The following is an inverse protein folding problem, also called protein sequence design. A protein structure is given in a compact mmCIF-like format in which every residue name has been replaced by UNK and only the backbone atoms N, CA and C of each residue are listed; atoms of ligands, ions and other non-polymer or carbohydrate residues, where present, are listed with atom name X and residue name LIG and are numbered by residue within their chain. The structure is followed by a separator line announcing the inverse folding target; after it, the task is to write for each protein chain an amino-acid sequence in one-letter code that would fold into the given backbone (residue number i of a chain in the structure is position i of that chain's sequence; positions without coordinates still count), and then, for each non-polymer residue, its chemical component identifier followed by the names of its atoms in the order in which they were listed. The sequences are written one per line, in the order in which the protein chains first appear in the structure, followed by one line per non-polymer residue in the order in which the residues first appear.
data_IF_798288246734
#
_entry.id   IF_798288246734
#
_cell.length_a   1.000
_cell.length_b   1.000
_cell.length_c   1.000
_cell.angle_alpha   90.00
_cell.angle_beta   90.00
_cell.angle_gamma   90.00
#
_symmetry.space_group_name_H-M   'P 1'
#
loop_
_entity.id
_entity.type
_entity.pdbx_description
1 polymer ?
#
# COMPACT_ATOMS: atom_id res chain seq x y z
N UNK A 1 9.39 11.68 1.66
CA UNK A 1 9.09 10.61 1.94
C UNK A 1 7.82 10.53 3.13
N UNK A 2 6.96 9.94 3.19
CA UNK A 2 5.89 9.86 4.01
C UNK A 2 5.82 8.65 4.68
N UNK A 3 6.05 8.37 6.42
CA UNK A 3 5.80 6.98 6.83
C UNK A 3 4.44 6.36 6.26
N UNK A 4 4.16 5.01 6.56
CA UNK A 4 2.85 4.47 6.25
C UNK A 4 2.25 4.83 7.57
N UNK A 5 2.22 4.68 8.82
CA UNK A 5 1.64 4.90 10.10
C UNK A 5 1.59 6.49 10.13
N UNK A 6 2.28 7.23 9.50
CA UNK A 6 2.17 9.08 9.62
C UNK A 6 0.91 9.35 9.35
N UNK A 7 0.08 10.68 10.51
CA UNK A 7 -1.37 10.88 9.95
C UNK A 7 -1.18 11.55 8.74
N UNK A 8 -0.01 12.36 8.57
CA UNK A 8 0.15 13.03 7.12
C UNK A 8 0.70 12.51 5.94
N UNK A 9 0.48 11.48 5.87
CA UNK A 9 -0.08 10.73 4.88
C UNK A 9 -1.35 10.92 4.37
N UNK A 10 -1.98 11.37 5.52
CA UNK A 10 -3.61 11.87 4.50
C UNK A 10 -4.00 13.28 4.10
N UNK A 11 -2.55 13.89 3.85
CA UNK A 11 -2.43 15.01 3.32
C UNK A 11 -1.78 14.97 1.55
N UNK A 12 -1.62 13.59 1.27
CA UNK A 12 -1.34 13.53 -0.04
C UNK A 12 -2.38 12.65 -0.63
N UNK A 13 -3.29 13.30 -2.00
CA UNK A 13 -4.43 12.48 -2.31
C UNK A 13 -3.48 11.23 -3.09
N UNK A 14 -2.26 11.11 -3.57
CA UNK A 14 -1.80 10.06 -4.57
C UNK A 14 -0.05 10.16 -3.30
N UNK A 15 0.01 8.74 -3.14
CA UNK A 15 1.27 8.26 -2.81
C UNK A 15 1.92 7.42 -3.86
N UNK A 16 3.07 7.18 -4.14
CA UNK A 16 4.13 6.38 -4.55
C UNK A 16 5.08 5.63 -3.99
N UNK A 17 4.86 4.02 -3.87
CA UNK A 17 5.99 3.26 -2.93
C UNK A 17 6.61 2.74 -4.73
N UNK A 18 7.84 2.57 -4.24
CA UNK A 18 8.91 2.17 -5.03
C UNK A 18 10.05 0.83 -3.35
N UNK A 19 10.39 0.42 -3.85
CA UNK A 19 11.52 -0.60 -2.54
C UNK A 19 12.30 -1.39 -3.45
N UNK A 20 13.29 -2.25 -2.72
CA UNK A 20 14.36 -2.98 -2.93
C UNK A 20 13.77 -4.12 -2.14
N UNK A 21 12.92 -5.22 -2.86
CA UNK A 21 12.44 -6.67 -2.11
C UNK A 21 11.23 -6.32 -0.75
N UNK A 22 11.63 -7.04 -0.10
CA UNK A 22 10.25 -7.16 1.54
C UNK A 22 9.80 -6.02 2.08
N UNK A 23 8.71 -5.70 1.89
CA UNK A 23 8.16 -4.74 2.48
C UNK A 23 6.91 -5.91 3.39
N UNK A 24 7.13 -4.74 4.64
CA UNK A 24 6.82 -5.60 5.82
C UNK A 24 5.73 -4.63 6.60
N UNK A 25 4.62 -4.54 6.82
CA UNK A 25 3.76 -3.66 7.38
C UNK A 25 3.21 -4.30 9.08
N UNK A 26 3.47 -3.10 10.25
CA UNK A 26 3.10 -3.60 11.29
C UNK A 26 1.51 -3.77 11.09
N UNK A 27 0.58 -4.15 11.99
CA UNK A 27 -1.09 -3.73 12.46
C UNK A 27 -1.43 -2.68 12.13
N UNK A 28 -0.59 -1.52 12.55
CA UNK A 28 -0.74 -0.25 12.87
C UNK A 28 -0.82 0.83 11.22
N UNK A 29 0.10 -0.06 11.00
CA UNK A 29 0.44 0.49 9.60
C UNK A 29 -0.53 -0.03 8.81
N UNK A 30 -0.78 -0.82 8.42
CA UNK A 30 -1.80 -1.74 7.62
C UNK A 30 -2.96 -1.39 7.68
N UNK A 31 -3.46 -0.97 9.24
CA UNK A 31 -4.60 -0.03 9.61
C UNK A 31 -5.28 1.24 8.73
N UNK A 32 -3.24 2.05 9.04
CA UNK A 32 -3.09 3.55 8.64
C UNK A 32 -3.77 3.57 6.71
N UNK A 33 -3.18 2.38 6.44
CA UNK A 33 -2.96 2.73 5.02
C UNK A 33 -4.60 2.21 4.35
N UNK A 34 -5.09 1.51 5.03
CA UNK A 34 -6.59 0.76 4.70
C UNK A 34 -7.43 2.09 4.71
N UNK A 35 -6.79 3.12 6.20
CA UNK A 35 -7.97 3.86 6.17
C UNK A 35 -7.99 5.26 5.25
N UNK A 36 -6.74 5.21 4.81
CA UNK A 36 -6.38 6.05 3.73
C UNK A 36 -7.05 5.85 2.60
N UNK A 37 -6.65 4.33 2.02
CA UNK A 37 -7.53 4.29 0.81
C UNK A 37 -8.66 4.24 0.53
N UNK A 38 -9.67 4.07 1.78
CA UNK A 38 -10.88 3.67 1.74
C UNK A 38 -11.62 5.40 1.87
N UNK A 39 -10.29 6.66 2.59
CA UNK A 39 -10.68 7.84 2.51
C UNK A 39 -10.40 8.49 0.93
N UNK A 40 -10.47 7.51 -0.36
CA UNK A 40 -9.82 8.36 -1.59
C UNK A 40 -8.42 8.51 -1.92
N UNK A 41 -7.83 8.03 -1.33
CA UNK A 41 -6.26 8.19 -1.03
C UNK A 41 -5.96 7.35 -2.33
N UNK A 42 -4.97 7.24 -3.32
CA UNK A 42 -4.70 6.52 -4.26
C UNK A 42 -2.79 6.19 -3.59
N UNK A 43 -3.09 4.67 -3.94
CA UNK A 43 -1.36 4.35 -3.83
C UNK A 43 -0.59 3.50 -5.14
N UNK A 44 0.13 4.05 -5.90
CA UNK A 44 0.97 3.19 -6.82
C UNK A 44 2.26 2.53 -6.42
N UNK A 45 2.10 1.70 -6.59
CA UNK A 45 3.26 0.65 -6.39
C UNK A 45 3.79 0.19 -7.71
N UNK A 46 5.16 0.57 -7.75
CA UNK A 46 6.47 0.00 -8.78
C UNK A 46 7.03 -0.58 -8.52
N UNK A 47 6.73 -2.11 -9.29
CA UNK A 47 7.92 -3.09 -8.95
C UNK A 47 8.99 -3.07 -10.15
N UNK A 48 10.00 -2.22 -9.83
CA UNK A 48 11.65 -2.16 -10.31
C UNK A 48 12.46 -3.38 -9.73
N UNK A 49 12.26 -3.74 -8.70
CA UNK A 49 12.71 -4.57 -8.02
C UNK A 49 12.73 -5.51 -7.03
N UNK A 50 11.59 -6.31 -7.79
CA UNK A 50 11.15 -7.54 -7.12
C UNK A 50 9.94 -7.69 -5.68
N UNK A 51 9.02 -6.82 -5.84
CA UNK A 51 8.32 -5.83 -4.58
C UNK A 51 6.65 -6.90 -4.64
N UNK A 52 6.39 -7.43 -5.89
CA UNK A 52 5.21 -7.87 -6.15
C UNK A 52 4.80 -9.21 -5.02
N UNK A 53 5.62 -10.18 -5.11
CA UNK A 53 5.13 -11.05 -4.01
C UNK A 53 4.94 -10.76 -2.51
N UNK A 54 5.89 -9.55 -2.33
CA UNK A 54 5.60 -9.51 -1.05
C UNK A 54 4.41 -8.46 -0.94
N UNK A 55 4.64 -6.92 -1.53
CA UNK A 55 2.74 -6.17 -0.88
C UNK A 55 2.11 -6.98 -1.28
N UNK A 56 2.09 -7.97 -2.19
CA UNK A 56 0.71 -8.76 -2.26
C UNK A 56 0.06 -9.45 -1.07
N UNK A 57 1.07 -10.20 -0.32
CA UNK A 57 0.99 -10.47 1.16
C UNK A 57 0.65 -9.49 2.05
N UNK A 58 1.44 -8.43 2.25
CA UNK A 58 1.41 -7.58 2.78
C UNK A 58 -0.23 -6.31 3.15
N UNK A 59 -0.71 -6.29 1.51
CA UNK A 59 -1.74 -5.57 0.99
C UNK A 59 -2.99 -6.92 1.35
N UNK A 60 -2.73 -8.12 1.73
CA UNK A 60 -3.56 -8.86 2.54
C UNK A 60 -4.19 -8.79 3.89
N UNK A 61 -3.02 -7.48 4.59
CA UNK A 61 -2.88 -7.20 5.70
C UNK A 61 -4.21 -5.91 5.81
N UNK A 62 -4.44 -5.09 4.84
CA UNK A 62 -4.92 -3.84 4.28
C UNK A 62 -6.20 -4.41 3.93
N UNK A 63 -6.30 -5.22 3.52
CA UNK A 63 -7.70 -5.69 2.77
C UNK A 63 -7.72 -7.08 2.89
N UNK A 64 -7.94 -7.95 3.79
CA UNK A 64 -7.88 -9.42 4.10
C UNK A 64 -9.31 -9.80 2.97
N UNK A 65 -10.13 -9.14 2.93
CA UNK A 65 -11.42 -9.68 1.80
C UNK A 65 -11.01 -9.12 0.68
N UNK A 66 -10.60 -8.78 -0.26
CA UNK A 66 -10.16 -8.53 -1.73
C UNK A 66 -8.87 -8.99 -2.03
N UNK A 67 -9.17 -9.48 -3.43
CA UNK A 67 -8.22 -10.05 -4.14
C UNK A 67 -7.64 -8.79 -5.06
N UNK A 68 -6.39 -8.90 -5.87
CA UNK A 68 -6.07 -7.87 -7.01
C UNK A 68 -6.54 -8.71 -7.86
N UNK A 69 -6.78 -8.06 -9.11
CA UNK A 69 -7.46 -8.46 -10.62
C UNK A 69 -6.57 -7.65 -11.44
N UNK A 70 -6.70 -7.99 -12.94
CA UNK A 70 -6.09 -7.26 -13.74
C UNK A 70 -6.84 -6.21 -14.13
N UNK A 71 -6.53 -4.81 -14.59
CA UNK A 71 -7.66 -3.89 -14.89
C UNK A 71 -7.64 -4.04 -16.21
N UNK A 72 -8.92 -3.82 -16.76
CA UNK A 72 -9.01 -3.92 -18.27
C UNK A 72 -8.29 -3.09 -18.89
N UNK A 73 -7.62 -3.59 -20.40
CA UNK A 73 -7.51 -2.16 -21.07
C UNK A 73 -8.08 -1.43 -22.08
#
# INVERSE_FOLDING_TARGET
MVEVGSPELFSYPYVYMTGHGNVVFSPQEAQNLRTYLLSGGFLHIDDNYGLDQFIRLEMKKVFPELEFVEIPL
#
